data_IF_444446255975
#
_entry.id   IF_444446255975
#
_cell.length_a   1.000
_cell.length_b   1.000
_cell.length_c   1.000
_cell.angle_alpha   90.00
_cell.angle_beta   90.00
_cell.angle_gamma   90.00
#
_symmetry.space_group_name_H-M   'P 1'
#
loop_
_entity.id
_entity.type
_entity.pdbx_description
1 polymer ?
#
# COMPACT_ATOMS: atom_id res chain seq x y z
N UNK A 1 -17.11 -53.91 -22.62
CA UNK A 1 -16.31 -53.45 -23.24
C UNK A 1 -16.37 -53.00 -25.08
N UNK A 2 -17.31 -52.51 -25.28
CA UNK A 2 -18.16 -52.23 -26.85
C UNK A 2 -18.58 -51.15 -26.83
N UNK A 3 -19.45 -50.65 -25.64
CA UNK A 3 -20.58 -49.53 -25.74
C UNK A 3 -19.90 -48.27 -25.21
N UNK A 4 -18.90 -48.01 -24.46
CA UNK A 4 -18.17 -46.89 -23.88
C UNK A 4 -16.94 -46.02 -25.11
N UNK A 5 -17.23 -46.90 -25.97
CA UNK A 5 -16.14 -46.36 -27.60
C UNK A 5 -16.75 -45.19 -28.04
N UNK A 6 -18.69 -45.66 -28.73
CA UNK A 6 -18.97 -45.20 -29.15
C UNK A 6 -19.78 -44.03 -28.46
N UNK A 7 -20.06 -44.02 -26.77
CA UNK A 7 -20.50 -42.76 -26.49
C UNK A 7 -19.60 -41.23 -26.60
N UNK A 8 -18.29 -41.99 -26.53
CA UNK A 8 -17.39 -40.85 -26.66
C UNK A 8 -16.92 -40.23 -27.93
N UNK A 9 -17.09 -41.72 -28.73
CA UNK A 9 -17.46 -40.27 -30.17
C UNK A 9 -18.19 -40.02 -30.64
N UNK A 10 -19.50 -40.29 -30.25
CA UNK A 10 -20.79 -39.57 -30.41
C UNK A 10 -20.78 -37.90 -29.77
N UNK A 11 -20.36 -38.11 -28.10
CA UNK A 11 -20.16 -36.66 -27.69
C UNK A 11 -19.21 -36.24 -28.42
N UNK A 12 -17.67 -36.70 -28.98
CA UNK A 12 -16.97 -35.62 -29.82
C UNK A 12 -17.47 -34.91 -30.85
N UNK A 13 -18.19 -35.83 -31.54
CA UNK A 13 -18.87 -35.01 -32.85
C UNK A 13 -20.14 -34.13 -32.40
N UNK A 14 -20.52 -34.16 -30.87
CA UNK A 14 -21.46 -33.10 -30.72
C UNK A 14 -21.14 -31.91 -30.51
N UNK A 15 -19.48 -32.30 -29.84
CA UNK A 15 -19.23 -30.68 -29.46
C UNK A 15 -18.26 -30.24 -30.32
N UNK A 16 -18.15 -31.11 -31.83
CA UNK A 16 -17.19 -30.44 -32.53
C UNK A 16 -18.33 -30.13 -33.40
N UNK A 17 -19.64 -30.37 -33.64
CA UNK A 17 -20.88 -29.49 -34.60
C UNK A 17 -21.09 -28.24 -33.89
N UNK A 18 -21.01 -28.31 -32.56
CA UNK A 18 -21.34 -27.20 -31.51
C UNK A 18 -20.62 -26.11 -32.00
N UNK A 19 -19.40 -26.01 -32.02
CA UNK A 19 -18.17 -25.45 -32.62
C UNK A 19 -18.49 -24.74 -33.95
N UNK A 20 -18.79 -25.77 -34.95
CA UNK A 20 -18.86 -25.26 -36.49
C UNK A 20 -20.15 -24.78 -36.69
N UNK A 21 -20.92 -24.39 -35.83
CA UNK A 21 -22.42 -23.65 -35.81
C UNK A 21 -22.12 -22.48 -35.08
N UNK A 22 -21.04 -21.87 -34.41
CA UNK A 22 -21.09 -20.92 -33.86
C UNK A 22 -20.10 -19.63 -34.65
N UNK A 23 -19.23 -20.44 -35.80
CA UNK A 23 -17.95 -19.91 -36.23
C UNK A 23 -16.66 -19.26 -35.09
N UNK A 24 -16.97 -19.53 -34.38
CA UNK A 24 -15.45 -19.46 -33.34
C UNK A 24 -14.13 -20.88 -33.65
N UNK A 25 -13.57 -19.71 -33.86
CA UNK A 25 -12.27 -20.55 -33.83
C UNK A 25 -12.01 -21.38 -32.74
N UNK A 26 -11.63 -22.65 -32.54
CA UNK A 26 -11.23 -23.64 -31.17
C UNK A 26 -9.91 -22.80 -30.67
N UNK A 27 -8.74 -22.52 -31.30
CA UNK A 27 -7.52 -21.35 -31.03
C UNK A 27 -8.07 -19.87 -30.39
N UNK A 28 -9.67 -19.72 -30.71
CA UNK A 28 -9.91 -18.09 -30.09
C UNK A 28 -10.77 -18.56 -28.36
N UNK A 29 -11.27 -19.85 -28.79
CA UNK A 29 -11.68 -20.15 -27.19
C UNK A 29 -10.85 -20.82 -26.31
N UNK A 30 -9.31 -21.11 -26.54
CA UNK A 30 -8.43 -21.39 -25.85
C UNK A 30 -7.64 -20.69 -25.50
N UNK A 31 -7.72 -19.15 -25.93
CA UNK A 31 -6.73 -18.26 -25.58
C UNK A 31 -7.12 -16.86 -24.80
N UNK A 32 -8.58 -17.14 -24.11
CA UNK A 32 -8.90 -16.75 -23.27
C UNK A 32 -8.46 -17.74 -21.76
N UNK A 33 -7.64 -17.33 -21.69
CA UNK A 33 -6.69 -17.61 -19.99
C UNK A 33 -7.33 -16.59 -19.45
N UNK A 34 -8.54 -17.15 -18.51
CA UNK A 34 -9.29 -16.38 -17.97
C UNK A 34 -8.12 -16.05 -16.77
N UNK A 35 -7.62 -14.92 -16.99
CA UNK A 35 -6.52 -14.31 -16.00
C UNK A 35 -7.04 -14.28 -14.58
N UNK A 36 -6.60 -14.84 -13.83
CA UNK A 36 -6.33 -15.11 -12.42
C UNK A 36 -5.94 -14.52 -11.65
N UNK A 37 -6.26 -13.68 -10.30
CA UNK A 37 -4.61 -13.33 -9.43
C UNK A 37 -5.15 -14.82 -8.58
N UNK A 38 -3.76 -14.98 -8.09
CA UNK A 38 -3.29 -15.80 -7.21
C UNK A 38 -4.14 -15.96 -5.60
N UNK A 39 -4.77 -14.71 -5.12
CA UNK A 39 -6.06 -13.78 -4.11
C UNK A 39 -7.20 -14.67 -4.49
N UNK A 40 -7.45 -14.63 -6.16
CA UNK A 40 -8.96 -14.80 -6.92
C UNK A 40 -9.90 -13.29 -6.65
N UNK A 41 -8.13 -12.67 -6.23
CA UNK A 41 -9.49 -10.98 -6.30
C UNK A 41 -9.59 -10.46 -7.78
N UNK A 42 -10.57 -9.87 -7.96
CA UNK A 42 -10.40 -8.26 -9.19
C UNK A 42 -9.65 -7.76 -9.77
N UNK A 43 -9.15 -7.40 -10.66
CA UNK A 43 -7.87 -6.66 -11.15
C UNK A 43 -8.10 -5.75 -10.26
N UNK A 44 -8.79 -4.43 -9.60
CA UNK A 44 -8.89 -3.91 -9.80
C UNK A 44 -9.32 -3.47 -8.17
N UNK A 45 -9.42 -4.70 -7.46
CA UNK A 45 -9.94 -5.29 -5.49
C UNK A 45 -8.89 -5.11 -4.93
N UNK A 46 -8.99 -3.94 -4.02
CA UNK A 46 -7.85 -4.15 -3.19
C UNK A 46 -8.24 -5.56 -2.03
N UNK A 47 -7.16 -5.39 -0.98
CA UNK A 47 -7.48 -6.69 -0.15
C UNK A 47 -8.19 -5.70 1.31
N UNK A 48 -8.46 -6.63 2.16
CA UNK A 48 -9.51 -6.46 3.21
C UNK A 48 -8.63 -5.39 3.86
N UNK A 49 -9.25 -4.15 4.44
CA UNK A 49 -8.78 -3.55 4.65
C UNK A 49 -9.16 -2.91 6.61
N UNK A 50 -8.23 -3.18 7.73
CA UNK A 50 -9.00 -3.12 9.00
C UNK A 50 -7.59 -2.21 9.76
N UNK A 51 -8.28 -1.33 10.38
CA UNK A 51 -8.14 -0.40 11.32
C UNK A 51 -7.82 0.12 12.88
N UNK A 52 -6.83 -0.60 13.59
CA UNK A 52 -7.30 -0.59 14.97
C UNK A 52 -6.68 0.71 16.02
N UNK A 53 -7.35 2.08 16.32
CA UNK A 53 -6.88 3.18 16.45
C UNK A 53 -6.39 2.90 18.47
N UNK A 54 -5.86 3.32 18.36
CA UNK A 54 -5.52 3.57 20.09
C UNK A 54 -4.78 2.59 20.60
N UNK A 55 -3.80 1.25 19.65
CA UNK A 55 -3.31 0.21 20.18
C UNK A 55 -2.72 0.47 21.15
N UNK A 56 -1.68 1.34 20.75
CA UNK A 56 -0.79 1.63 22.33
C UNK A 56 -0.87 2.41 22.62
N UNK A 57 -0.67 2.51 24.49
CA UNK A 57 -0.96 3.19 25.77
C UNK A 57 -0.46 4.93 25.61
N UNK A 58 0.97 4.82 25.31
CA UNK A 58 1.76 5.67 25.64
C UNK A 58 2.22 7.01 24.22
N UNK A 59 2.12 6.75 23.07
CA UNK A 59 2.28 7.35 21.88
C UNK A 59 1.11 8.04 22.29
N UNK A 60 1.47 9.45 21.50
CA UNK A 60 0.48 10.07 21.63
C UNK A 60 -0.93 10.07 20.01
N UNK A 61 -0.12 9.07 19.22
CA UNK A 61 -1.52 8.56 18.51
C UNK A 61 -0.46 7.55 17.84
N UNK A 62 -1.62 6.13 17.94
CA UNK A 62 -1.44 5.00 17.23
C UNK A 62 -2.41 4.29 17.02
N UNK A 63 -2.01 2.90 15.51
CA UNK A 63 -3.00 2.78 15.17
C UNK A 63 -2.48 1.23 14.55
N UNK A 64 -2.81 0.06 14.49
CA UNK A 64 -2.52 -1.21 14.18
C UNK A 64 -3.30 -0.93 12.62
N UNK A 65 -2.58 -1.10 11.30
CA UNK A 65 -3.64 -1.22 10.15
C UNK A 65 -2.66 -2.12 9.68
N UNK A 66 -4.01 -3.18 8.81
CA UNK A 66 -4.32 -4.39 8.45
C UNK A 66 -4.57 -4.38 6.93
N UNK A 67 -3.81 -4.65 5.71
CA UNK A 67 -4.33 -4.51 4.11
C UNK A 67 -4.16 -6.51 3.90
N UNK A 68 -4.80 -6.77 3.76
CA UNK A 68 -4.74 -8.41 3.97
C UNK A 68 -4.15 -8.99 5.24
N UNK A 69 -2.83 -9.80 4.97
CA UNK A 69 -1.87 -10.36 5.57
C UNK A 69 -1.00 -9.43 6.00
N UNK A 70 -0.45 -8.31 5.25
CA UNK A 70 0.18 -6.89 5.88
C UNK A 70 -0.50 -6.63 6.84
N UNK A 71 0.74 -6.44 8.04
CA UNK A 71 0.11 -5.67 9.03
C UNK A 71 1.10 -4.95 9.59
N UNK A 72 1.12 -3.54 9.88
CA UNK A 72 1.72 -2.59 9.91
C UNK A 72 1.03 -1.86 11.32
N UNK A 73 2.28 -1.96 12.90
CA UNK A 73 1.95 -1.20 14.27
C UNK A 73 2.15 0.34 13.88
N UNK A 74 1.91 1.66 13.66
CA UNK A 74 1.86 2.76 13.07
C UNK A 74 2.42 3.37 14.90
N UNK A 75 3.15 4.22 15.34
CA UNK A 75 3.00 4.71 16.01
C UNK A 75 3.72 6.45 16.13
N UNK A 76 2.91 7.69 16.28
CA UNK A 76 3.50 8.58 16.28
C UNK A 76 3.69 9.20 17.78
N UNK A 77 4.90 10.14 18.09
CA UNK A 77 5.33 10.36 19.39
C UNK A 77 5.42 12.35 19.27
N UNK A 78 5.35 12.83 19.94
CA UNK A 78 5.92 14.35 20.26
C UNK A 78 6.92 14.40 20.98
N UNK A 79 7.67 15.63 20.12
CA UNK A 79 8.54 16.16 20.72
C UNK A 79 8.35 18.00 20.43
N UNK A 80 8.48 18.66 21.79
CA UNK A 80 8.31 20.12 21.47
C UNK A 80 9.89 20.77 21.20
N UNK A 81 10.64 20.16 20.23
CA UNK A 81 11.61 20.86 19.87
C UNK A 81 11.59 20.40 18.66
N UNK A 82 12.57 20.91 17.44
CA UNK A 82 12.42 20.62 16.17
C UNK A 82 14.33 20.72 15.73
N UNK A 83 14.70 19.94 14.78
CA UNK A 83 15.69 19.34 14.43
C UNK A 83 16.68 20.47 14.89
N UNK A 84 17.70 20.70 14.56
CA UNK A 84 18.94 21.81 14.75
C UNK A 84 18.48 22.87 13.82
N UNK A 85 18.62 22.01 12.14
CA UNK A 85 18.40 22.99 11.03
C UNK A 85 16.89 23.65 10.55
N UNK A 86 16.28 23.54 11.64
CA UNK A 86 14.89 24.40 11.55
C UNK A 86 14.77 24.67 13.04
N UNK A 87 15.89 25.03 14.17
CA UNK A 87 16.23 26.03 15.19
C UNK A 87 15.35 27.59 14.35
N UNK A 88 14.53 27.88 15.25
CA UNK A 88 13.87 29.45 15.14
C UNK A 88 13.21 29.68 13.85
N UNK A 89 12.65 28.83 12.91
CA UNK A 89 12.62 28.94 11.72
C UNK A 89 10.74 29.28 11.97
N UNK A 90 10.21 28.86 12.85
CA UNK A 90 9.04 28.74 13.03
C UNK A 90 8.22 27.41 12.82
N UNK A 91 8.94 26.50 11.94
CA UNK A 91 8.49 25.42 10.85
C UNK A 91 8.77 24.07 11.54
N UNK A 92 7.18 23.64 12.04
CA UNK A 92 7.38 22.21 12.40
C UNK A 92 7.94 21.41 11.15
N UNK A 93 7.85 19.83 11.76
CA UNK A 93 8.72 18.61 11.43
C UNK A 93 8.29 17.22 12.03
N UNK A 94 7.67 16.84 10.64
CA UNK A 94 7.60 15.32 10.65
C UNK A 94 8.30 14.54 9.57
N UNK A 95 8.73 13.53 10.85
CA UNK A 95 9.40 12.65 10.27
C UNK A 95 9.44 11.38 10.72
N UNK A 96 9.71 9.72 9.82
CA UNK A 96 9.63 8.56 10.49
C UNK A 96 10.65 7.58 10.26
N UNK A 97 10.51 6.34 11.18
CA UNK A 97 11.45 5.43 10.99
C UNK A 97 10.71 4.39 10.55
N UNK A 98 11.68 3.24 10.12
CA UNK A 98 10.61 1.89 9.96
C UNK A 98 11.42 0.91 9.91
N UNK A 99 11.00 -0.39 10.76
CA UNK A 99 11.23 -1.53 10.38
C UNK A 99 10.81 -2.40 10.28
N UNK A 100 10.98 -4.07 10.26
CA UNK A 100 10.72 -5.33 10.37
C UNK A 100 10.94 -5.74 11.50
N UNK A 101 9.72 -7.21 12.19
CA UNK A 101 10.24 -7.65 12.62
C UNK A 101 10.68 -9.07 12.09
N UNK A 102 12.16 -9.61 13.33
CA UNK A 102 12.44 -10.61 12.35
C UNK A 102 11.52 -11.86 11.46
N UNK A 103 10.42 -12.11 12.47
CA UNK A 103 9.50 -13.03 11.75
C UNK A 103 8.78 -12.26 11.10
N UNK A 104 8.61 -11.28 10.67
CA UNK A 104 7.28 -10.45 9.56
C UNK A 104 7.18 -11.02 8.41
N UNK A 105 8.12 -12.34 8.21
CA UNK A 105 8.47 -12.83 7.26
C UNK A 105 8.62 -14.47 7.12
N UNK A 106 8.09 -14.88 5.93
CA UNK A 106 8.61 -16.39 6.12
C UNK A 106 9.83 -17.43 6.65
N UNK A 107 10.42 -16.41 6.06
CA UNK A 107 12.24 -16.79 7.12
C UNK A 107 12.22 -15.72 7.92
N UNK A 108 13.32 -16.10 9.33
CA UNK A 108 13.85 -15.44 10.21
C UNK A 108 14.67 -14.37 9.37
N UNK A 109 14.67 -12.94 9.36
CA UNK A 109 15.85 -12.10 9.32
C UNK A 109 16.60 -11.64 10.35
N UNK A 110 17.28 -11.17 10.15
CA UNK A 110 18.51 -10.72 11.21
C UNK A 110 18.10 -9.05 12.01
N UNK A 111 18.00 -8.80 12.97
CA UNK A 111 16.91 -7.88 13.42
C UNK A 111 18.52 -6.58 13.21
N UNK A 112 18.17 -5.95 12.41
CA UNK A 112 18.84 -4.35 12.19
C UNK A 112 19.77 -4.18 13.55
N UNK A 113 19.33 -3.26 14.59
CA UNK A 113 19.99 -3.56 15.49
C UNK A 113 20.78 -4.22 15.64
N UNK A 114 20.87 -6.24 15.89
CA UNK A 114 22.27 -6.91 16.15
C UNK A 114 22.97 -6.70 15.12
N UNK A 115 22.66 -6.49 14.01
CA UNK A 115 23.47 -6.06 12.80
C UNK A 115 24.32 -4.64 12.82
N UNK A 116 24.17 -3.58 13.43
CA UNK A 116 24.39 -2.59 14.03
C UNK A 116 24.01 -1.43 12.72
N UNK A 117 23.77 -1.73 11.78
CA UNK A 117 22.98 -0.85 10.78
C UNK A 117 21.65 -1.19 10.25
N UNK A 118 21.27 0.20 9.29
CA UNK A 118 19.94 -0.48 9.31
C UNK A 118 19.99 -0.71 7.61
N UNK A 119 19.78 -1.42 6.90
CA UNK A 119 19.97 -1.87 5.37
C UNK A 119 19.21 0.07 4.28
N UNK A 120 19.73 -0.49 3.16
CA UNK A 120 19.30 0.47 2.37
C UNK A 120 18.08 0.76 1.83
N UNK A 121 16.95 -0.04 1.81
CA UNK A 121 15.69 -0.61 1.61
C UNK A 121 14.78 0.35 2.97
N UNK A 122 15.49 -0.06 4.39
CA UNK A 122 14.66 0.93 5.43
C UNK A 122 14.99 1.95 5.42
N UNK A 123 16.42 2.74 5.30
CA UNK A 123 16.38 4.09 5.10
C UNK A 123 16.02 4.53 4.01
N UNK A 124 15.58 3.88 2.79
CA UNK A 124 14.56 4.47 2.08
C UNK A 124 13.36 4.97 2.17
N UNK A 125 12.46 3.44 2.85
CA UNK A 125 11.24 3.32 3.14
C UNK A 125 11.09 4.38 4.38
N UNK A 126 11.94 4.68 5.26
CA UNK A 126 11.55 5.88 6.75
C UNK A 126 11.81 7.38 5.73
N UNK A 127 12.52 7.31 4.97
CA UNK A 127 12.65 8.65 3.95
C UNK A 127 11.33 8.70 3.34
N UNK A 128 11.27 7.76 2.49
CA UNK A 128 9.65 7.96 1.58
C UNK A 128 8.73 8.47 2.53
N UNK A 129 8.26 7.04 3.84
CA UNK A 129 7.13 7.78 4.81
C UNK A 129 7.73 9.08 5.44
N UNK A 130 8.53 9.52 5.75
CA UNK A 130 8.52 10.80 6.49
C UNK A 130 8.47 12.37 5.53
N UNK A 131 8.80 11.91 4.14
CA UNK A 131 8.17 13.30 2.81
C UNK A 131 7.29 12.95 2.66
N UNK A 132 6.40 11.17 2.50
CA UNK A 132 4.88 11.87 1.76
C UNK A 132 3.97 12.46 3.13
N UNK A 133 4.06 11.79 4.27
CA UNK A 133 3.46 12.66 5.05
C UNK A 133 3.73 14.05 5.62
N UNK A 134 4.73 14.53 5.72
CA UNK A 134 5.39 15.99 5.51
C UNK A 134 4.58 16.90 4.42
N UNK A 135 3.96 16.28 3.41
CA UNK A 135 3.22 16.78 1.82
C UNK A 135 1.83 17.24 2.32
N UNK A 136 1.35 16.46 3.21
CA UNK A 136 -0.16 16.84 3.91
C UNK A 136 0.05 17.85 5.15
N UNK A 137 1.16 18.01 5.34
CA UNK A 137 1.34 19.31 6.82
C UNK A 137 1.83 20.56 6.12
N UNK A 138 1.25 21.03 6.76
CA UNK A 138 1.30 22.46 7.06
C UNK A 138 1.92 23.05 8.35
N UNK A 139 3.66 22.82 7.79
CA UNK A 139 4.41 23.46 8.91
C UNK A 139 4.38 24.36 10.06
N UNK A 140 3.86 25.55 9.06
CA UNK A 140 3.82 27.06 10.33
C UNK A 140 2.38 26.62 11.11
N UNK A 141 1.54 26.26 10.96
CA UNK A 141 0.41 25.80 11.51
C UNK A 141 0.85 25.01 12.86
N UNK A 142 1.88 23.64 12.28
CA UNK A 142 2.44 23.01 13.73
C UNK A 142 3.38 23.40 14.61
N UNK A 143 4.16 24.91 14.15
CA UNK A 143 5.48 25.27 15.00
C UNK A 143 6.35 24.84 15.34
N UNK A 144 7.21 25.20 16.18
CA UNK A 144 8.52 24.68 16.05
C UNK A 144 8.27 23.20 17.04
N UNK A 145 7.89 22.32 16.53
CA UNK A 145 7.44 20.83 17.28
C UNK A 145 7.74 19.47 15.59
N UNK A 146 8.40 18.46 17.00
CA UNK A 146 9.15 17.20 15.52
C UNK A 146 7.56 16.05 16.23
N UNK A 147 7.17 15.85 15.32
CA UNK A 147 6.73 14.26 15.18
C UNK A 147 7.60 13.47 14.68
N UNK A 148 7.66 12.69 15.41
CA UNK A 148 8.39 10.69 15.14
C UNK A 148 7.20 10.21 14.76
N UNK A 149 7.44 9.75 13.80
CA UNK A 149 6.15 8.42 13.20
C UNK A 149 7.28 6.94 13.05
N UNK A 150 6.86 6.35 13.94
CA UNK A 150 7.74 4.71 14.20
C UNK A 150 6.58 3.98 13.32
N UNK A 151 6.61 2.87 12.03
CA UNK A 151 6.60 2.51 11.54
C UNK A 151 7.03 0.65 11.86
N UNK A 152 6.24 0.30 12.12
CA UNK A 152 6.73 -1.50 12.57
C UNK A 152 5.99 -2.62 11.99
N UNK A 153 6.60 -3.10 11.01
CA UNK A 153 6.28 -4.33 10.40
C UNK A 153 6.01 -5.70 11.39
N UNK A 154 4.38 -6.26 11.49
CA UNK A 154 4.16 -7.15 12.44
C UNK A 154 4.74 -8.26 11.28
N UNK A 155 3.86 -8.34 10.28
CA UNK A 155 3.38 -9.48 9.25
C UNK A 155 3.81 -8.42 7.61
N UNK A 156 4.15 -9.55 6.86
CA UNK A 156 4.70 -8.82 5.66
C UNK A 156 3.73 -9.89 4.61
N UNK A 157 2.97 -9.40 3.24
CA UNK A 157 2.81 -9.91 2.67
C UNK A 157 2.84 -8.74 1.16
N UNK A 158 3.92 -8.60 0.86
CA UNK A 158 3.07 -7.16 0.05
C UNK A 158 2.98 -5.70 0.76
N UNK A 159 3.28 -4.98 -0.42
CA UNK A 159 2.83 -3.44 0.50
C UNK A 159 3.22 -2.86 1.61
N UNK A 160 4.54 -3.62 2.26
CA UNK A 160 4.56 -3.15 3.69
C UNK A 160 4.63 -1.52 3.85
N UNK A 161 5.25 -0.93 2.65
CA UNK A 161 5.51 0.77 2.31
C UNK A 161 4.58 1.20 2.40
N UNK A 162 3.02 0.78 1.62
CA UNK A 162 1.87 1.47 1.55
C UNK A 162 1.27 1.47 2.75
N UNK A 163 1.35 0.34 3.06
CA UNK A 163 0.31 0.41 4.74
C UNK A 163 1.13 0.95 5.77
N UNK A 164 2.49 0.85 5.54
CA UNK A 164 3.23 1.99 7.07
C UNK A 164 2.70 3.62 6.49
N UNK A 165 2.64 4.53 5.32
CA UNK A 165 2.22 5.72 5.16
C UNK A 165 1.26 5.88 5.51
N UNK A 166 0.29 4.76 4.85
CA UNK A 166 -1.11 4.64 5.09
C UNK A 166 -1.67 5.09 6.74
N UNK A 167 -1.20 4.12 7.65
CA UNK A 167 -1.40 3.62 8.87
C UNK A 167 -0.45 4.69 9.92
N UNK A 168 0.50 5.37 8.95
CA UNK A 168 1.55 6.78 9.91
C UNK A 168 0.63 7.93 9.72
N UNK A 169 -0.29 7.90 8.63
CA UNK A 169 -1.26 8.98 8.72
C UNK A 169 -2.19 9.39 9.80
N UNK A 170 -2.93 7.78 9.82
CA UNK A 170 -3.53 7.96 11.01
C UNK A 170 -3.40 8.08 12.25
N UNK A 171 -2.31 7.53 12.61
CA UNK A 171 -0.87 7.79 13.77
C UNK A 171 -0.52 9.40 14.30
N UNK A 172 -0.46 10.05 12.89
CA UNK A 172 0.14 11.31 13.09
C UNK A 172 -1.44 12.20 13.37
N UNK A 173 -2.80 11.97 12.58
CA UNK A 173 -3.94 12.25 12.88
C UNK A 173 -4.17 12.46 14.18
N UNK A 174 -3.94 10.86 14.84
CA UNK A 174 -4.55 11.54 16.20
C UNK A 174 -4.22 12.02 17.12
N UNK A 175 -2.04 11.89 17.37
CA UNK A 175 -1.21 12.80 17.52
C UNK A 175 -1.45 13.90 18.09
N UNK A 176 -2.19 14.94 16.23
CA UNK A 176 -2.01 15.87 15.80
C UNK A 176 -3.86 16.79 16.64
N UNK A 177 -4.68 15.60 16.67
CA UNK A 177 -6.14 15.59 17.34
C UNK A 177 -5.75 15.39 19.14
N UNK A 178 -5.08 15.18 20.17
CA UNK A 178 -4.42 15.26 21.11
C UNK A 178 -3.68 16.73 21.37
N UNK A 179 -3.37 17.22 20.29
CA UNK A 179 -2.07 18.47 20.52
C UNK A 179 -3.44 19.76 20.45
N UNK A 180 -4.54 19.81 19.21
CA UNK A 180 -5.50 20.46 19.38
C UNK A 180 -6.21 20.55 20.83
N UNK A 181 -6.66 19.62 21.23
CA UNK A 181 -7.65 19.38 22.31
C UNK A 181 -6.92 19.79 23.46
N UNK A 182 -5.35 19.60 23.51
CA UNK A 182 -4.26 20.60 24.64
C UNK A 182 -4.16 21.84 24.49
N UNK A 183 -5.08 22.44 23.49
CA UNK A 183 -4.64 23.75 22.90
C UNK A 183 -3.01 24.46 22.55
N UNK A 184 -2.22 23.09 22.65
CA UNK A 184 -0.84 23.60 21.71
C UNK A 184 -0.78 23.46 20.16
N UNK A 185 -1.63 23.48 19.58
CA UNK A 185 -2.11 23.66 18.48
C UNK A 185 -3.18 24.70 18.07
N UNK A 186 -3.46 25.72 17.71
CA UNK A 186 -4.64 26.43 17.78
C UNK A 186 -5.30 25.67 16.13
N UNK A 187 -5.03 25.89 15.08
CA UNK A 187 -5.91 25.29 13.60
C UNK A 187 -5.11 24.29 13.46
N UNK A 188 -6.10 23.17 12.43
CA UNK A 188 -5.50 21.73 12.15
C UNK A 188 -4.25 21.87 11.17
N UNK A 189 -3.16 21.41 11.53
CA UNK A 189 -1.94 21.29 10.53
C UNK A 189 -2.12 20.21 9.38
N UNK A 190 -3.12 19.49 9.75
CA UNK A 190 -3.05 18.35 8.18
C UNK A 190 -3.94 19.10 7.51
N UNK A 191 -3.27 19.26 5.95
CA UNK A 191 -4.21 19.58 4.83
C UNK A 191 -4.78 18.69 4.11
N UNK A 192 -4.29 17.12 4.02
CA UNK A 192 -5.22 16.24 3.02
C UNK A 192 -5.06 15.25 3.87
N UNK A 193 -5.75 13.69 4.16
CA UNK A 193 -5.03 12.68 4.53
C UNK A 193 -3.98 12.07 3.54
N UNK A 194 -3.34 11.28 3.68
CA UNK A 194 -2.27 10.86 2.98
C UNK A 194 -2.43 9.62 2.78
N UNK A 195 -2.67 8.53 1.83
CA UNK A 195 -2.31 7.02 1.48
C UNK A 195 -1.47 6.99 0.29
N UNK A 196 -1.07 5.51 1.05
CA UNK A 196 -0.24 5.08 -0.51
C UNK A 196 -0.68 3.57 -1.18
N UNK A 197 -0.61 3.15 -1.81
CA UNK A 197 -1.08 1.90 -2.83
C UNK A 197 0.31 1.30 -3.64
N UNK A 198 0.42 0.29 -3.46
CA UNK A 198 1.08 -0.60 -4.93
C UNK A 198 0.03 -1.21 -6.25
N UNK A 199 0.26 -1.21 -7.22
CA UNK A 199 -0.11 -1.06 -8.82
C UNK A 199 0.56 -2.14 -9.18
N UNK A 200 0.52 -2.92 -10.03
CA UNK A 200 1.76 -3.52 -10.97
C UNK A 200 1.09 -4.38 -12.22
N UNK A 201 1.81 -4.62 -13.34
CA UNK A 201 1.68 -5.64 -14.30
C UNK A 201 1.81 -6.68 -13.99
N UNK A 202 1.01 -7.86 -13.45
CA UNK A 202 1.46 -9.10 -13.18
C UNK A 202 0.38 -10.08 -14.21
N UNK A 203 1.27 -10.75 -14.90
CA UNK A 203 0.76 -11.74 -16.17
C UNK A 203 0.36 -11.14 -17.14
N UNK A 204 0.76 -9.53 -17.64
CA UNK A 204 0.07 -8.85 -18.12
C UNK A 204 -0.80 -7.98 -18.18
N UNK A 205 -1.36 -8.52 -17.31
CA UNK A 205 -2.88 -7.29 -16.60
C UNK A 205 -2.49 -6.24 -15.71
N UNK A 206 -2.68 -5.05 -15.67
CA UNK A 206 -2.77 -4.53 -14.49
C UNK A 206 -3.87 -4.63 -13.63
N UNK A 207 -2.95 -4.12 -12.51
CA UNK A 207 -3.76 -4.73 -11.01
C UNK A 207 -3.30 -3.65 -9.72
N UNK A 208 -4.49 -4.11 -9.05
CA UNK A 208 -4.44 -3.22 -7.68
C UNK A 208 -3.57 -4.00 -6.66
N UNK A 209 -3.29 -2.93 -5.57
CA UNK A 209 -2.84 -3.68 -4.06
C UNK A 209 -1.88 -5.19 -4.78
N UNK A 210 -1.20 -5.43 -5.24
CA UNK A 210 -0.13 -6.38 -5.31
C UNK A 210 -0.21 -7.20 -3.80
N UNK A 211 -0.15 -8.38 -3.75
CA UNK A 211 0.22 -9.27 -2.53
C UNK A 211 1.62 -9.92 -2.71
N UNK A 212 2.57 -10.60 -1.68
CA UNK A 212 3.72 -11.06 -1.94
C UNK A 212 3.46 -11.90 -3.29
N UNK A 213 3.06 -13.00 -3.55
CA UNK A 213 2.93 -13.52 -4.47
C UNK A 213 2.90 -12.99 -6.03
N UNK A 214 1.95 -11.85 -5.84
CA UNK A 214 1.98 -10.84 -7.37
C UNK A 214 2.89 -10.13 -7.68
N UNK A 215 3.65 -9.39 -6.40
CA UNK A 215 4.85 -8.74 -6.00
C UNK A 215 6.24 -9.43 -6.50
N UNK A 216 6.43 -10.52 -6.37
CA UNK A 216 7.16 -11.48 -6.47
C UNK A 216 7.59 -11.77 -8.28
N UNK A 217 6.30 -12.01 -8.64
CA UNK A 217 6.37 -12.37 -10.38
C UNK A 217 5.76 -11.33 -10.97
N UNK A 218 5.51 -10.07 -10.41
CA UNK A 218 5.10 -8.48 -11.39
C UNK A 218 6.60 -8.51 -12.12
N UNK A 219 5.59 -8.24 -13.27
CA UNK A 219 6.79 -7.35 -14.51
C UNK A 219 7.12 -5.95 -14.29
N UNK A 220 6.36 -5.27 -13.72
CA UNK A 220 6.26 -4.00 -13.04
C UNK A 220 5.42 -3.58 -12.02
N UNK A 221 6.65 -3.65 -11.38
CA UNK A 221 5.57 -2.60 -9.51
C UNK A 221 5.71 -1.58 -9.74
N UNK A 222 5.08 -0.77 -9.08
CA UNK A 222 4.74 0.91 -8.75
C UNK A 222 3.83 0.89 -7.58
N UNK A 223 4.18 2.21 -6.58
CA UNK A 223 3.90 2.64 -5.56
C UNK A 223 3.50 3.81 -6.07
N UNK A 224 2.13 4.25 -5.65
CA UNK A 224 1.15 5.33 -5.47
C UNK A 224 1.83 5.67 -4.13
N UNK A 225 1.93 7.14 -3.97
CA UNK A 225 1.63 8.00 -2.65
C UNK A 225 0.82 9.69 -3.11
N UNK A 226 -0.47 9.33 -2.64
CA UNK A 226 -1.52 10.79 -2.93
C UNK A 226 -2.20 11.13 -2.07
N UNK A 227 -2.41 12.26 -1.85
CA UNK A 227 -3.39 13.33 -1.06
C UNK A 227 -4.93 12.41 -1.11
N UNK A 228 -5.97 12.94 -0.10
CA UNK A 228 -7.29 12.61 -0.07
C UNK A 228 -8.39 13.44 -1.32
N UNK A 229 -7.60 14.12 -1.86
CA UNK A 229 -7.72 15.39 -2.86
C UNK A 229 -7.65 14.80 -4.11
N UNK A 230 -6.93 13.50 -3.90
CA UNK A 230 -6.52 13.06 -5.46
C UNK A 230 -5.29 13.46 -6.15
N UNK A 231 -4.47 14.23 -5.48
CA UNK A 231 -2.98 14.75 -5.51
C UNK A 231 -2.30 13.83 -5.99
N UNK A 232 -0.79 13.92 -6.56
CA UNK A 232 0.08 13.16 -6.44
C UNK A 232 1.11 13.72 -5.63
N UNK A 233 1.63 12.58 -4.68
CA UNK A 233 3.34 12.97 -3.44
C UNK A 233 4.11 12.27 -3.98
N UNK A 234 4.09 11.02 -4.47
CA UNK A 234 5.34 10.46 -5.55
C UNK A 234 5.08 9.05 -5.49
N UNK A 235 5.76 8.86 -6.62
CA UNK A 235 5.21 7.86 -7.59
C UNK A 235 6.79 6.97 -8.00
N UNK A 236 6.87 5.78 -7.42
CA UNK A 236 7.78 5.30 -7.49
C UNK A 236 7.21 3.63 -8.72
N UNK A 237 7.69 3.66 -9.58
CA UNK A 237 7.79 2.70 -10.32
C UNK A 237 8.84 1.71 -11.22
N UNK A 238 9.03 0.36 -11.04
CA UNK A 238 9.96 -0.09 -11.94
C UNK A 238 9.56 -1.32 -12.64
N UNK A 239 10.15 -1.60 -13.72
CA UNK A 239 10.22 -3.01 -14.51
C UNK A 239 11.43 -3.51 -14.19
N UNK A 240 10.64 -5.07 -14.32
CA UNK A 240 12.30 -6.15 -14.11
C UNK A 240 11.74 -7.18 -15.50
N UNK A 241 12.69 -7.44 -16.44
CA UNK A 241 13.06 -7.99 -16.99
C UNK A 241 12.21 -7.46 -18.74
N UNK A 242 11.41 -6.46 -18.73
CA UNK A 242 10.53 -6.27 -19.76
C UNK A 242 10.53 -4.27 -19.67
N UNK A 243 9.90 -3.94 -20.69
CA UNK A 243 9.44 -2.43 -19.94
C UNK A 243 8.30 -2.45 -20.51
N UNK A 244 7.43 -0.84 -19.95
CA UNK A 244 6.41 -0.95 -19.59
C UNK A 244 5.50 0.08 -20.63
N UNK A 245 4.92 0.41 -21.32
CA UNK A 245 4.26 1.48 -22.18
C UNK A 245 3.43 2.13 -21.23
N UNK A 246 3.43 3.66 -21.75
CA UNK A 246 2.90 5.25 -21.43
C UNK A 246 0.69 4.68 -21.19
N UNK A 247 0.29 3.66 -21.38
CA UNK A 247 -0.89 3.05 -21.67
C UNK A 247 -0.69 2.40 -20.02
N UNK A 248 -0.21 1.27 -20.46
CA UNK A 248 -0.17 0.58 -19.11
C UNK A 248 0.32 1.26 -17.09
N UNK A 249 1.26 2.46 -17.40
CA UNK A 249 1.33 3.60 -16.94
C UNK A 249 -0.05 4.08 -16.36
N UNK A 250 -1.00 4.56 -17.42
CA UNK A 250 -2.29 5.28 -17.13
C UNK A 250 -3.05 4.96 -16.30
N UNK A 251 -2.99 3.00 -16.68
CA UNK A 251 -3.74 1.80 -16.33
C UNK A 251 -3.61 1.84 -14.87
N UNK A 252 -2.11 2.09 -14.46
CA UNK A 252 -1.91 1.80 -13.17
C UNK A 252 -2.29 3.18 -12.12
N UNK A 253 -2.08 4.27 -12.91
CA UNK A 253 -2.57 5.35 -12.13
C UNK A 253 -3.97 5.24 -11.77
N UNK A 254 -4.78 4.63 -12.69
CA UNK A 254 -6.53 5.37 -12.26
C UNK A 254 -7.05 3.89 -11.47
N UNK A 255 -6.08 2.94 -11.45
CA UNK A 255 -6.38 1.93 -10.19
C UNK A 255 -5.85 2.52 -8.79
N UNK A 256 -4.54 3.14 -9.02
CA UNK A 256 -3.84 3.90 -7.62
C UNK A 256 -5.12 5.33 -7.82
N UNK A 257 -5.63 6.09 -7.98
CA UNK A 257 -6.45 6.39 -7.59
C UNK A 257 -7.72 6.22 -7.04
N UNK A 258 -8.40 5.00 -7.71
CA UNK A 258 -9.18 4.30 -6.91
C UNK A 258 -8.68 3.53 -5.51
N UNK A 259 -7.67 2.86 -5.53
CA UNK A 259 -7.28 2.34 -4.14
C UNK A 259 -6.82 3.79 -3.40
N UNK A 260 -6.51 4.24 -3.61
CA UNK A 260 -6.25 5.28 -2.82
C UNK A 260 -7.14 6.25 -2.13
N UNK A 261 -8.40 6.55 -2.94
CA UNK A 261 -9.98 6.80 -2.08
C UNK A 261 -10.53 5.88 -1.82
N UNK A 262 -10.42 4.76 -1.40
CA UNK A 262 -10.89 3.69 -0.54
C UNK A 262 -10.07 3.84 0.61
N UNK A 263 -8.80 3.56 0.88
CA UNK A 263 -8.11 3.74 1.72
C UNK A 263 -8.27 5.29 2.26
N UNK A 264 -8.56 6.41 1.73
CA UNK A 264 -8.62 7.37 2.84
C UNK A 264 -9.69 7.81 2.97
N UNK A 265 -10.88 6.95 2.39
CA UNK A 265 -12.58 6.64 3.18
C UNK A 265 -12.01 5.99 4.23
N UNK A 266 -11.71 4.71 4.32
CA UNK A 266 -11.29 4.12 5.46
C UNK A 266 -10.50 4.75 6.94
N UNK A 267 -9.52 5.61 6.36
CA UNK A 267 -8.77 6.33 7.14
C UNK A 267 -10.03 7.21 7.85
N UNK A 268 -10.30 8.36 7.39
CA UNK A 268 -11.91 8.85 7.46
C UNK A 268 -12.62 8.30 8.53
N UNK A 269 -12.59 7.25 8.29
CA UNK A 269 -13.72 6.17 9.17
C UNK A 269 -13.27 6.08 10.67
N UNK A 270 -12.02 5.95 10.41
CA UNK A 270 -11.06 5.52 11.35
C UNK A 270 -10.73 6.45 12.57
N UNK A 271 -10.55 7.15 12.07
CA UNK A 271 -10.60 9.02 12.94
C UNK A 271 -11.66 9.74 13.30
N UNK A 272 -12.65 9.61 13.07
CA UNK A 272 -14.04 10.14 13.16
C UNK A 272 -14.61 10.21 14.31
#
# INVERSE_FOLDING_TARGET
MHTDIKLHAWLASIVLAFFEQVRVSPRKLMIEDIFMRPSARQTDEMRAVSIEVGFTKHAEGSCLIKMGETHVLCTASLEARVPPFLKNSGLGWVTAEYGMLPRATHTRMRRESAAGKQSGRTQEIQRLIGRSLRAGVDRVALGERQITVDCDVIQADGGTRCAAITGGWIALRLAVNKLMKTGEVISDPLLDPVSAISCGIYAGQPVLDLDYPEDSEAGVDANFVMTGSGKLIEVQMSAEGSTFSREQMNALMDLAEKGSAELTAAQLAAVA
#
